data_IF_550190875227
#
_entry.id   IF_550190875227
#
_cell.length_a   1.000
_cell.length_b   1.000
_cell.length_c   1.000
_cell.angle_alpha   90.00
_cell.angle_beta   90.00
_cell.angle_gamma   90.00
#
_symmetry.space_group_name_H-M   'P 1'
#
loop_
_entity.id
_entity.type
_entity.pdbx_description
1 polymer ?
#
# COMPACT_ATOMS: atom_id res chain seq x y z
N UNK A 1 1.11 14.16 6.54
CA UNK A 1 2.08 15.18 7.02
C UNK A 1 2.89 14.30 7.60
N UNK A 2 3.91 14.32 7.33
CA UNK A 2 4.56 13.02 8.43
C UNK A 2 6.00 13.83 9.21
N UNK A 3 5.19 14.01 10.61
CA UNK A 3 5.56 14.19 12.03
C UNK A 3 7.08 13.78 12.00
N UNK A 4 8.06 14.94 11.27
CA UNK A 4 9.83 14.68 11.49
C UNK A 4 9.86 14.36 12.86
N UNK A 5 9.50 14.53 13.83
CA UNK A 5 9.85 14.61 15.26
C UNK A 5 8.56 13.97 16.29
N UNK A 6 9.05 13.52 17.28
CA UNK A 6 7.95 13.23 18.10
C UNK A 6 6.89 14.55 18.74
N UNK A 7 5.62 14.18 18.64
CA UNK A 7 4.64 15.80 18.40
C UNK A 7 4.59 16.12 20.26
N UNK A 8 4.84 15.01 21.40
CA UNK A 8 4.86 14.56 22.46
C UNK A 8 6.26 14.29 22.88
N UNK A 9 6.47 15.15 23.77
CA UNK A 9 8.06 14.69 24.42
C UNK A 9 8.40 15.34 25.87
N UNK A 10 9.03 14.97 26.64
CA UNK A 10 9.15 15.33 28.39
C UNK A 10 10.14 16.28 28.18
N UNK A 11 9.96 17.27 28.66
CA UNK A 11 11.37 18.47 29.41
C UNK A 11 11.08 18.65 30.38
N UNK A 12 12.19 18.75 31.42
CA UNK A 12 12.04 19.00 32.63
C UNK A 12 10.76 18.92 33.68
N UNK A 13 10.57 17.55 33.35
CA UNK A 13 9.17 16.91 34.04
C UNK A 13 8.04 16.82 33.79
N UNK A 14 8.01 18.14 32.40
CA UNK A 14 6.89 18.86 31.92
C UNK A 14 6.38 17.98 30.77
N UNK A 15 5.43 17.69 30.43
CA UNK A 15 5.01 17.09 28.77
C UNK A 15 4.58 18.65 27.87
N UNK A 16 5.64 18.45 26.84
CA UNK A 16 5.72 19.42 25.68
C UNK A 16 5.37 18.95 24.74
N UNK A 17 4.89 19.45 23.37
CA UNK A 17 4.75 19.30 22.06
C UNK A 17 5.05 20.34 21.12
N UNK A 18 5.32 19.54 19.91
CA UNK A 18 5.64 20.69 18.87
C UNK A 18 4.38 20.52 18.28
N UNK A 19 3.31 21.52 18.14
CA UNK A 19 2.58 21.02 17.27
C UNK A 19 2.27 23.06 16.41
N UNK A 20 2.29 22.69 15.25
CA UNK A 20 1.76 23.99 14.11
C UNK A 20 1.42 24.83 14.99
N UNK A 21 1.30 26.40 13.94
CA UNK A 21 0.45 27.25 14.38
C UNK A 21 -1.17 27.12 13.92
N UNK A 22 -1.55 26.20 12.83
CA UNK A 22 -3.33 26.47 12.90
C UNK A 22 -3.60 25.47 14.03
N UNK A 23 -3.05 24.18 14.03
CA UNK A 23 -3.37 22.96 15.11
C UNK A 23 -3.45 23.70 16.67
N UNK A 24 -2.53 24.23 16.70
CA UNK A 24 -2.75 25.14 18.36
C UNK A 24 -3.76 25.81 17.90
N UNK A 25 -4.25 26.86 16.88
CA UNK A 25 -5.43 27.77 17.37
C UNK A 25 -6.53 27.44 17.04
N UNK A 26 -6.51 25.78 16.44
CA UNK A 26 -7.81 25.00 16.57
C UNK A 26 -8.43 24.35 18.24
N UNK A 27 -6.71 24.13 18.42
CA UNK A 27 -7.11 23.37 19.86
C UNK A 27 -7.56 24.39 21.03
N UNK A 28 -6.90 25.72 20.91
CA UNK A 28 -7.19 26.95 21.68
C UNK A 28 -8.87 27.44 21.16
N UNK A 29 -9.04 27.22 20.07
CA UNK A 29 -10.49 27.64 20.16
C UNK A 29 -11.11 27.07 20.46
N UNK A 30 -11.38 25.66 21.07
CA UNK A 30 -11.59 24.59 21.23
C UNK A 30 -12.41 23.48 20.33
N UNK A 31 -11.62 23.24 19.15
CA UNK A 31 -11.86 22.51 17.96
C UNK A 31 -11.12 21.52 17.41
N UNK A 32 -12.19 20.56 16.91
CA UNK A 32 -10.28 19.45 16.45
C UNK A 32 -9.57 19.77 15.15
N UNK A 33 -8.10 20.27 15.29
CA UNK A 33 -7.51 20.34 14.47
C UNK A 33 -7.68 19.19 12.97
N UNK A 34 -7.93 20.08 11.93
CA UNK A 34 -8.37 19.67 10.65
C UNK A 34 -7.85 18.01 10.24
N UNK A 35 -6.93 17.67 10.82
CA UNK A 35 -5.77 16.39 10.61
C UNK A 35 -5.55 15.85 11.45
N UNK A 36 -6.17 15.89 12.87
CA UNK A 36 -6.08 15.11 13.42
C UNK A 36 -6.52 13.71 13.80
N UNK A 37 -5.86 12.77 14.30
CA UNK A 37 -6.16 11.45 14.13
C UNK A 37 -7.55 11.19 14.28
N UNK A 38 -8.08 12.17 15.59
CA UNK A 38 -9.58 12.15 16.31
C UNK A 38 -10.76 12.05 15.00
N UNK A 39 -10.30 12.97 14.27
CA UNK A 39 -11.60 13.31 12.76
C UNK A 39 -11.62 12.45 11.65
N UNK A 40 -11.53 10.64 12.56
CA UNK A 40 -12.14 9.96 11.51
C UNK A 40 -10.52 8.99 10.80
N UNK A 41 -9.43 9.97 10.49
CA UNK A 41 -8.01 9.71 10.33
C UNK A 41 -7.38 8.22 11.11
N UNK A 42 -8.10 8.26 12.10
CA UNK A 42 -7.54 6.84 12.66
C UNK A 42 -8.23 5.42 11.98
N UNK A 43 -7.60 4.70 11.59
CA UNK A 43 -8.10 3.38 10.74
C UNK A 43 -7.75 2.46 12.07
N UNK A 44 -7.30 2.78 12.93
CA UNK A 44 -7.07 1.41 13.84
C UNK A 44 -5.77 0.84 13.77
N UNK A 45 -5.92 -0.45 14.60
CA UNK A 45 -4.74 -1.87 13.97
C UNK A 45 -5.77 -1.91 12.54
N UNK A 46 -4.44 -2.59 11.92
CA UNK A 46 -4.61 -3.09 10.56
C UNK A 46 -5.01 -4.61 11.21
N UNK A 47 -5.74 -5.61 10.88
CA UNK A 47 -6.19 -6.78 10.89
C UNK A 47 -5.11 -7.40 10.38
N UNK A 48 -4.54 -8.82 11.10
CA UNK A 48 -3.84 -9.36 10.58
C UNK A 48 -3.76 -10.05 8.83
N UNK A 49 -4.65 -10.32 8.32
CA UNK A 49 -5.29 -10.82 7.20
C UNK A 49 -4.78 -9.84 6.22
N UNK A 50 -4.95 -8.31 7.03
CA UNK A 50 -4.68 -7.25 5.89
C UNK A 50 -3.44 -7.13 6.11
N UNK A 51 -2.85 -7.07 6.70
CA UNK A 51 -1.69 -6.52 7.01
C UNK A 51 -0.35 -7.04 6.34
N UNK A 52 -0.46 -8.22 6.08
CA UNK A 52 0.16 -9.01 5.48
C UNK A 52 0.78 -8.92 4.04
N UNK A 53 -0.70 -8.61 3.78
CA UNK A 53 -0.94 -8.78 1.64
C UNK A 53 0.13 -7.68 1.29
N UNK A 54 0.36 -8.13 0.62
CA UNK A 54 1.83 -7.25 -0.98
C UNK A 54 1.07 -6.61 -1.64
N UNK A 55 1.67 -6.00 -2.05
CA UNK A 55 1.23 -4.45 -3.13
C UNK A 55 -0.27 -5.47 -4.41
N UNK A 56 0.40 -6.34 -5.26
CA UNK A 56 -0.23 -6.99 -5.87
C UNK A 56 -1.77 -7.40 -5.26
N UNK A 57 -1.35 -8.26 -4.14
CA UNK A 57 -2.74 -9.19 -3.09
C UNK A 57 -3.56 -8.00 -2.95
N UNK A 58 -3.15 -6.84 -2.20
CA UNK A 58 -3.70 -5.78 -1.99
C UNK A 58 -4.86 -5.38 -3.18
N UNK A 59 -3.95 -5.12 -3.93
CA UNK A 59 -5.04 -5.18 -5.24
C UNK A 59 -6.15 -5.82 -5.87
N UNK A 60 -5.53 -7.00 -5.29
CA UNK A 60 -6.62 -8.44 -5.77
C UNK A 60 -8.14 -8.35 -4.93
N UNK A 61 -7.52 -8.18 -3.71
CA UNK A 61 -8.91 -7.94 -2.42
C UNK A 61 -9.67 -6.46 -2.72
N UNK A 62 -9.23 -5.48 -3.97
CA UNK A 62 -10.15 -4.14 -3.33
C UNK A 62 -11.24 -4.36 -4.97
N UNK A 63 -12.31 -3.62 -3.83
CA UNK A 63 -13.11 -3.29 -4.84
C UNK A 63 -12.66 -1.96 -5.94
N UNK A 64 -12.27 -1.01 -5.50
CA UNK A 64 -11.88 0.41 -6.06
C UNK A 64 -10.45 -0.07 -6.80
N UNK A 65 -10.13 0.97 -7.75
CA UNK A 65 -8.56 1.10 -8.38
C UNK A 65 -8.65 2.84 -8.89
N UNK A 66 -8.46 3.23 -7.61
CA UNK A 66 -7.83 4.99 -7.83
C UNK A 66 -6.97 5.08 -8.74
N UNK A 67 -5.96 4.26 -8.78
CA UNK A 67 -4.66 4.57 -8.70
C UNK A 67 -3.46 3.56 -9.19
N UNK A 68 -3.12 3.88 -10.63
CA UNK A 68 -1.76 2.78 -11.27
C UNK A 68 -0.32 3.26 -10.60
N UNK A 69 0.28 1.94 -10.26
CA UNK A 69 1.53 2.46 -9.48
C UNK A 69 2.97 1.48 -10.28
N UNK A 70 3.77 2.40 -10.64
CA UNK A 70 4.56 2.40 -10.89
C UNK A 70 5.99 2.02 -10.50
N UNK A 71 6.26 1.07 -9.93
CA UNK A 71 7.49 0.07 -9.05
C UNK A 71 8.71 -0.01 -9.51
N UNK A 72 9.72 1.47 -9.81
CA UNK A 72 10.69 1.09 -10.19
C UNK A 72 11.82 0.59 -9.33
N UNK A 73 12.70 -0.74 -9.60
CA UNK A 73 13.35 -0.92 -9.00
C UNK A 73 14.71 -0.89 -9.14
N UNK A 74 15.62 -0.32 -8.28
CA UNK A 74 17.01 -0.36 -8.61
C UNK A 74 18.36 -1.09 -7.36
N UNK A 75 19.18 -1.40 -8.17
CA UNK A 75 20.53 -2.35 -7.30
C UNK A 75 21.28 -1.44 -6.12
N UNK A 76 20.93 -1.79 -4.79
CA UNK A 76 21.09 -1.00 -3.87
C UNK A 76 23.16 -0.53 -4.13
N UNK A 77 23.40 -1.60 -4.73
CA UNK A 77 25.42 -1.91 -5.10
C UNK A 77 25.52 -1.57 -6.58
N UNK A 78 26.17 0.15 -6.93
CA UNK A 78 26.55 0.23 -8.38
C UNK A 78 27.16 -1.04 -9.03
N UNK A 79 27.49 -1.35 -10.56
CA UNK A 79 28.06 -2.33 -10.54
C UNK A 79 27.55 -3.39 -10.44
N UNK A 80 26.56 -3.93 -9.85
CA UNK A 80 26.01 -5.22 -9.06
C UNK A 80 25.94 -5.95 -10.65
N UNK A 81 26.98 -6.66 -11.29
CA UNK A 81 26.75 -7.50 -12.13
C UNK A 81 25.97 -9.00 -12.29
N UNK A 82 26.68 -9.48 -10.54
CA UNK A 82 25.77 -11.06 -10.85
C UNK A 82 24.54 -10.47 -9.86
N UNK A 83 23.15 -10.65 -9.95
CA UNK A 83 22.16 -10.96 -9.59
C UNK A 83 22.27 -11.74 -8.48
N UNK A 84 22.41 -12.08 -7.16
CA UNK A 84 21.68 -13.98 -6.93
C UNK A 84 20.18 -13.28 -6.25
N UNK A 85 19.72 -14.32 -6.69
CA UNK A 85 18.02 -14.01 -6.88
C UNK A 85 17.39 -14.58 -4.90
N UNK A 86 18.21 -14.95 -4.12
CA UNK A 86 18.68 -15.41 -3.05
C UNK A 86 18.60 -13.81 -2.18
N UNK A 87 19.36 -13.39 -2.53
CA UNK A 87 20.04 -11.80 -1.64
C UNK A 87 18.91 -10.94 -2.64
N UNK A 88 18.02 -10.89 -3.51
CA UNK A 88 17.62 -10.00 -4.13
C UNK A 88 16.60 -8.93 -3.71
N UNK A 89 15.63 -9.65 -2.55
CA UNK A 89 14.98 -8.63 -1.35
C UNK A 89 15.52 -7.27 -0.70
N UNK A 90 17.06 -8.20 -0.39
CA UNK A 90 17.77 -7.13 0.32
C UNK A 90 18.50 -6.31 -0.78
N UNK A 91 18.82 -7.25 -1.65
CA UNK A 91 19.74 -6.00 -3.22
C UNK A 91 19.19 -5.34 -3.62
N UNK A 92 17.92 -4.89 -3.57
CA UNK A 92 17.27 -3.65 -4.20
C UNK A 92 16.68 -2.60 -3.07
N UNK A 93 16.55 -1.38 -4.05
CA UNK A 93 15.81 -0.27 -3.17
C UNK A 93 14.67 0.42 -4.34
N UNK A 94 13.57 0.04 -3.59
CA UNK A 94 12.85 0.46 -4.67
C UNK A 94 12.33 2.04 -4.56
N UNK A 95 11.94 2.90 -5.60
CA UNK A 95 10.87 3.84 -5.35
C UNK A 95 9.29 3.38 -6.01
N UNK A 96 8.21 3.98 -5.24
CA UNK A 96 6.92 3.92 -6.37
C UNK A 96 6.22 5.10 -6.51
N UNK A 97 5.85 5.04 -7.52
CA UNK A 97 5.56 6.39 -8.03
C UNK A 97 3.31 6.06 -8.12
N UNK A 98 2.61 6.65 -7.65
CA UNK A 98 1.43 6.54 -8.09
C UNK A 98 0.60 7.34 -8.82
N UNK A 99 -0.02 7.36 -9.97
CA UNK A 99 -0.48 8.10 -10.95
C UNK A 99 -2.11 7.88 -10.52
N UNK A 100 -2.85 8.75 -10.72
CA UNK A 100 -4.18 8.61 -11.32
C UNK A 100 -4.77 7.86 -12.53
N UNK A 101 -5.47 7.09 -12.13
CA UNK A 101 -5.94 6.00 -13.24
C UNK A 101 -7.22 5.88 -13.51
N UNK A 102 -7.57 5.79 -15.08
CA UNK A 102 -8.91 5.92 -15.71
C UNK A 102 -9.52 5.25 -15.61
N UNK A 103 -10.52 5.62 -14.17
CA UNK A 103 -11.30 4.99 -13.37
C UNK A 103 -12.40 4.06 -14.15
N UNK A 104 -13.15 5.03 -15.63
CA UNK A 104 -13.85 4.14 -16.63
C UNK A 104 -13.56 2.68 -17.09
N UNK A 105 -12.23 2.92 -17.58
CA UNK A 105 -11.92 1.81 -18.53
C UNK A 105 -11.40 0.63 -17.25
N UNK A 106 -11.10 1.29 -15.98
CA UNK A 106 -10.43 0.17 -15.12
C UNK A 106 -11.92 -0.63 -14.56
N UNK A 107 -13.20 0.41 -14.42
CA UNK A 107 -14.52 -0.41 -14.07
C UNK A 107 -14.70 -1.34 -15.02
N UNK A 108 -14.67 -1.24 -16.39
CA UNK A 108 -14.58 -2.33 -17.55
C UNK A 108 -14.42 -3.38 -17.21
N UNK A 109 -12.88 -3.54 -16.16
CA UNK A 109 -12.35 -4.66 -16.35
C UNK A 109 -12.82 -5.45 -15.18
N UNK A 110 -13.99 -4.85 -13.80
CA UNK A 110 -14.23 -5.30 -13.08
C UNK A 110 -15.61 -5.44 -12.94
N UNK A 111 -16.53 -5.47 -14.06
CA UNK A 111 -17.47 -5.47 -14.20
C UNK A 111 -18.18 -6.73 -13.58
N UNK A 112 -18.77 -6.58 -12.16
CA UNK A 112 -19.14 -7.85 -12.01
C UNK A 112 -18.69 -8.09 -9.86
N UNK A 113 -19.48 -8.55 -9.71
CA UNK A 113 -19.23 -8.95 -7.89
C UNK A 113 -18.05 -10.40 -7.38
N UNK A 114 -17.20 -10.16 -8.51
CA UNK A 114 -16.30 -11.43 -8.46
C UNK A 114 -15.42 -11.24 -8.18
N UNK A 115 -14.70 -11.71 -6.82
CA UNK A 115 -13.63 -11.20 -6.16
C UNK A 115 -12.86 -12.85 -6.23
N UNK A 116 -11.09 -12.62 -6.35
CA UNK A 116 -10.22 -11.44 -7.06
C UNK A 116 -10.23 -11.46 -8.26
N UNK A 117 -10.39 -10.04 -8.89
CA UNK A 117 -10.55 -9.99 -10.34
C UNK A 117 -9.66 -10.58 -11.07
N UNK A 118 -9.92 -10.78 -12.45
CA UNK A 118 -8.73 -11.37 -13.32
C UNK A 118 -7.17 -10.70 -13.25
N UNK A 119 -6.60 -11.73 -13.41
CA UNK A 119 -5.26 -11.29 -13.16
C UNK A 119 -4.73 -10.32 -13.96
N UNK A 120 -5.50 -9.92 -15.32
CA UNK A 120 -5.19 -8.53 -16.04
C UNK A 120 -5.66 -7.36 -15.33
N UNK A 121 -6.21 -6.99 -14.35
CA UNK A 121 -6.20 -6.34 -13.69
C UNK A 121 -4.81 -5.39 -13.43
N UNK A 122 -3.95 -6.83 -12.57
CA UNK A 122 -2.88 -6.61 -11.99
C UNK A 122 -1.82 -5.60 -13.19
N UNK A 123 -1.88 -5.97 -14.71
CA UNK A 123 -1.32 -5.16 -15.39
C UNK A 123 -1.75 -3.88 -15.84
N UNK A 124 -2.99 -3.57 -15.30
CA UNK A 124 -3.16 -2.35 -15.95
C UNK A 124 -3.03 -1.74 -14.54
N UNK A 125 -3.01 -1.83 -13.52
CA UNK A 125 -2.98 -1.53 -12.25
C UNK A 125 -1.22 -1.02 -11.70
N UNK A 126 -0.34 -2.39 -12.02
CA UNK A 126 0.93 -2.12 -11.59
C UNK A 126 1.77 -1.81 -12.72
N UNK A 127 2.55 -1.06 -12.86
CA UNK A 127 4.25 -1.19 -13.74
C UNK A 127 5.05 -1.08 -13.15
N UNK A 128 6.24 -2.40 -13.75
CA UNK A 128 7.27 -2.54 -12.91
C UNK A 128 8.56 -2.27 -13.97
N UNK A 129 8.94 -1.72 -13.38
CA UNK A 129 10.26 -0.86 -14.02
C UNK A 129 11.91 -1.91 -13.68
N UNK A 130 12.31 -2.57 -13.89
CA UNK A 130 13.61 -3.30 -13.14
C UNK A 130 14.60 -1.83 -14.02
N UNK A 131 15.70 -1.12 -13.37
CA UNK A 131 16.98 -0.37 -13.67
C UNK A 131 18.32 -1.17 -13.47
N UNK A 132 18.69 -1.80 -14.18
CA UNK A 132 19.80 -2.19 -14.04
C UNK A 132 20.64 -3.01 -15.26
N UNK A 133 22.14 -4.09 -15.12
CA UNK A 133 22.06 -3.74 -16.60
C UNK A 133 21.38 -5.13 -17.19
N UNK A 134 21.85 -4.89 -18.88
CA UNK A 134 21.21 -5.52 -19.59
C UNK A 134 20.91 -7.06 -19.27
N UNK A 135 19.92 -7.95 -19.56
CA UNK A 135 18.89 -9.30 -19.11
C UNK A 135 19.02 -9.37 -17.60
N UNK A 136 18.10 -8.63 -16.85
CA UNK A 136 17.82 -9.15 -15.67
C UNK A 136 16.74 -10.48 -15.99
N UNK A 137 17.21 -11.59 -15.31
CA UNK A 137 16.46 -13.37 -15.89
C UNK A 137 15.31 -12.66 -15.21
N UNK A 138 13.88 -13.88 -15.67
CA UNK A 138 12.52 -13.52 -14.33
C UNK A 138 12.95 -14.14 -13.41
N UNK A 139 13.63 -15.07 -13.25
CA UNK A 139 14.29 -15.79 -11.77
C UNK A 139 14.43 -14.60 -10.61
N UNK A 140 14.76 -13.96 -11.14
CA UNK A 140 15.01 -12.01 -10.42
C UNK A 140 13.91 -11.51 -10.04
N UNK A 141 12.84 -11.99 -10.16
CA UNK A 141 11.42 -11.01 -9.66
C UNK A 141 11.37 -10.99 -8.16
N UNK A 142 11.22 -9.65 -7.18
CA UNK A 142 11.41 -9.88 -6.28
C UNK A 142 10.17 -10.67 -5.48
N UNK A 143 10.48 -11.47 -4.43
CA UNK A 143 9.55 -11.97 -4.22
C UNK A 143 7.67 -11.09 -3.64
N UNK A 144 8.00 -9.83 -3.18
CA UNK A 144 6.44 -8.57 -3.33
C UNK A 144 6.29 -8.91 -4.09
N UNK A 145 6.67 -8.98 -5.37
CA UNK A 145 5.80 -8.96 -6.41
C UNK A 145 4.64 -10.26 -6.71
N UNK A 146 5.07 -11.38 -5.59
CA UNK A 146 4.17 -12.69 -6.08
C UNK A 146 3.41 -12.90 -5.24
N UNK A 147 2.13 -12.97 -5.64
CA UNK A 147 0.90 -13.52 -5.36
C UNK A 147 0.44 -14.80 -4.53
N UNK A 148 0.15 -14.82 -3.06
CA UNK A 148 -0.34 -16.62 -2.21
C UNK A 148 -1.93 -15.63 -2.63
N UNK A 149 -2.18 -17.07 -3.49
CA UNK A 149 -3.81 -17.14 -3.42
C UNK A 149 -4.43 -17.79 -2.44
N UNK A 150 -3.74 -18.60 -1.58
CA UNK A 150 -3.91 -18.53 0.14
C UNK A 150 -4.66 -17.20 1.20
N UNK A 151 -3.32 -16.03 0.80
CA UNK A 151 -3.63 -15.20 1.65
C UNK A 151 -4.86 -14.41 1.34
N UNK A 152 -4.88 -13.87 0.04
CA UNK A 152 -5.89 -13.26 -1.05
C UNK A 152 -7.38 -14.29 -0.19
N UNK A 153 -7.53 -15.27 -0.04
CA UNK A 153 -8.94 -16.16 0.11
C UNK A 153 -8.96 -15.59 1.76
N UNK A 154 -8.11 -15.92 2.22
CA UNK A 154 -8.20 -15.54 3.68
C UNK A 154 -8.95 -13.90 4.29
N UNK A 155 -8.33 -13.12 3.01
CA UNK A 155 -8.76 -11.76 3.05
C UNK A 155 -9.87 -11.48 3.07
N UNK A 156 -10.47 -11.82 1.71
CA UNK A 156 -11.31 -11.72 1.20
C UNK A 156 -12.78 -12.58 2.40
N UNK A 157 -12.18 -13.51 2.48
CA UNK A 157 -13.53 -14.33 3.61
C UNK A 157 -13.18 -13.20 4.86
N UNK A 158 -12.31 -12.72 5.48
CA UNK A 158 -12.46 -11.59 6.41
C UNK A 158 -12.88 -10.27 5.69
N UNK A 159 -12.81 -10.09 4.70
CA UNK A 159 -13.51 -9.09 4.63
C UNK A 159 -14.73 -8.91 4.11
N UNK A 160 -15.45 -9.67 3.91
CA UNK A 160 -16.65 -10.58 3.68
C UNK A 160 -17.90 -10.39 4.95
N UNK A 161 -17.01 -11.04 5.82
CA UNK A 161 -17.15 -10.79 7.38
C UNK A 161 -17.64 -9.70 8.16
N UNK A 162 -16.30 -8.76 8.41
CA UNK A 162 -16.32 -7.76 8.89
C UNK A 162 -16.73 -6.00 8.03
N UNK A 163 -16.69 -6.31 6.26
CA UNK A 163 -16.49 -5.14 5.73
C UNK A 163 -18.24 -5.36 5.00
N UNK A 164 -19.61 -4.65 5.46
CA UNK A 164 -20.44 -4.20 4.61
C UNK A 164 -20.31 -4.14 3.10
N UNK A 165 -19.47 -3.66 2.78
CA UNK A 165 -19.03 -3.30 1.22
C UNK A 165 -18.66 -4.76 0.63
N UNK A 166 -17.89 -5.79 0.92
CA UNK A 166 -17.89 -7.06 0.57
C UNK A 166 -19.38 -8.31 0.70
N UNK A 167 -20.08 -7.64 1.67
CA UNK A 167 -21.21 -8.83 1.47
C UNK A 167 -21.72 -9.72 0.18
N UNK A 168 -22.11 -8.78 -0.72
CA UNK A 168 -22.65 -9.66 -2.36
C UNK A 168 -21.40 -9.72 -3.07
N UNK A 169 -19.87 -9.80 -2.77
CA UNK A 169 -19.31 -10.37 -3.28
C UNK A 169 -18.93 -11.79 -3.41
N UNK A 170 -19.00 -12.44 -4.76
CA UNK A 170 -18.62 -13.98 -4.68
C UNK A 170 -16.86 -14.43 -5.08
N UNK A 171 -16.19 -15.04 -3.97
CA UNK A 171 -15.38 -15.45 -3.77
C UNK A 171 -15.00 -16.65 -4.77
N UNK A 172 -13.80 -16.44 -5.80
CA UNK A 172 -13.88 -17.68 -6.40
C UNK A 172 -12.71 -18.80 -5.45
#
# INVERSE_FOLDING_TARGET
MLLYKPTVFQRDGELCGNICHDCLSDLMSNKLPKFALANNMWIGNIPQELSILSLPERILVSLYYPAAYVVKLYPKRKGAIHWDPRSLNYGVHSNVSTYHLNTSDVAKMVDGQLLPPTPRILTATIGVTIIGPKNLPERCMPSMLIVSQHRVRCALQFLKHENPLYHNTTIQ
#
